data_IF_021940311837
#
_entry.id   IF_021940311837
#
_cell.length_a   1.000
_cell.length_b   1.000
_cell.length_c   1.000
_cell.angle_alpha   90.00
_cell.angle_beta   90.00
_cell.angle_gamma   90.00
#
_symmetry.space_group_name_H-M   'P 1'
#
loop_
_entity.id
_entity.type
_entity.pdbx_description
1 polymer ?
#
# COMPACT_ATOMS: atom_id res chain seq x y z
N UNK A 1 9.54 1.75 3.72
CA UNK A 1 10.62 1.89 2.84
C UNK A 1 10.72 0.13 2.90
N UNK A 2 11.57 -0.64 3.49
CA UNK A 2 12.23 -1.40 3.57
C UNK A 2 11.54 -2.77 2.62
N UNK A 3 10.61 -2.68 2.93
CA UNK A 3 10.05 -4.06 2.34
C UNK A 3 9.33 -3.01 0.74
N UNK A 4 9.17 -2.75 0.23
CA UNK A 4 8.70 -2.12 -0.54
C UNK A 4 10.28 -2.12 -1.66
N UNK A 5 11.37 -1.39 -1.13
CA UNK A 5 12.68 -2.22 -1.74
C UNK A 5 12.86 -3.46 -1.68
N UNK A 6 12.73 -3.90 -0.60
CA UNK A 6 12.52 -5.79 -0.95
C UNK A 6 11.62 -6.46 -1.62
N UNK A 7 10.31 -5.84 -2.14
CA UNK A 7 9.36 -6.05 -3.16
C UNK A 7 10.46 -5.45 -4.60
N UNK A 8 10.82 -4.50 -4.64
CA UNK A 8 11.26 -3.98 -6.19
C UNK A 8 12.52 -5.34 -6.08
N UNK A 9 13.40 -5.68 -5.31
CA UNK A 9 14.84 -6.36 -5.29
C UNK A 9 14.18 -7.72 -5.88
N UNK A 10 13.30 -8.23 -5.22
CA UNK A 10 13.08 -9.98 -4.97
C UNK A 10 12.08 -10.09 -5.87
N UNK A 11 11.02 -9.13 -5.60
CA UNK A 11 9.54 -9.29 -6.22
C UNK A 11 9.32 -10.05 -7.64
N UNK A 12 8.47 -10.60 -8.20
CA UNK A 12 8.09 -10.42 -9.44
C UNK A 12 7.32 -9.39 -10.56
N UNK A 13 6.80 -9.74 -11.47
CA UNK A 13 6.31 -8.05 -12.01
C UNK A 13 4.99 -7.82 -11.13
N UNK A 14 4.29 -8.48 -10.68
CA UNK A 14 3.00 -7.96 -9.89
C UNK A 14 3.74 -7.44 -8.33
N UNK A 15 4.73 -8.26 -8.07
CA UNK A 15 5.07 -7.15 -6.42
C UNK A 15 5.95 -6.11 -6.69
N UNK A 16 6.93 -6.14 -7.60
CA UNK A 16 7.44 -4.89 -7.91
C UNK A 16 6.74 -3.71 -8.47
N UNK A 17 5.46 -3.78 -9.04
CA UNK A 17 4.78 -2.93 -9.43
C UNK A 17 3.99 -2.32 -8.23
N UNK A 18 3.21 -3.64 -7.35
CA UNK A 18 3.10 -2.91 -5.59
C UNK A 18 3.72 -2.26 -5.22
N UNK A 19 5.14 -3.25 -4.96
CA UNK A 19 6.17 -2.50 -4.29
C UNK A 19 6.30 -1.08 -4.61
N UNK A 20 6.69 -0.96 -5.54
CA UNK A 20 6.66 0.43 -6.48
C UNK A 20 5.10 1.37 -6.22
N UNK A 21 3.85 1.30 -5.70
CA UNK A 21 3.22 2.11 -5.95
C UNK A 21 2.83 1.99 -4.43
N UNK A 22 3.32 0.88 -3.26
CA UNK A 22 3.25 1.50 -1.77
C UNK A 22 4.17 2.37 -1.20
N UNK A 23 5.49 2.05 -1.89
CA UNK A 23 6.96 2.94 -1.87
C UNK A 23 6.66 4.32 -2.32
N UNK A 24 5.69 4.76 -3.56
CA UNK A 24 5.26 6.00 -4.04
C UNK A 24 4.34 6.27 -3.14
N UNK A 25 3.40 5.99 -3.00
CA UNK A 25 1.98 6.78 -1.93
C UNK A 25 2.94 7.31 -0.21
N UNK A 26 3.77 6.26 0.34
CA UNK A 26 3.98 6.40 1.52
C UNK A 26 5.44 7.59 0.96
N UNK A 27 6.12 7.81 -0.09
CA UNK A 27 6.55 8.94 -0.68
C UNK A 27 5.87 10.50 -0.77
N UNK A 28 4.65 10.28 -1.28
CA UNK A 28 3.98 11.42 -1.31
C UNK A 28 3.22 11.82 -0.27
N UNK A 29 2.89 10.58 0.66
CA UNK A 29 2.33 11.17 1.67
C UNK A 29 3.44 11.94 3.06
N UNK A 30 4.40 11.73 2.84
CA UNK A 30 5.68 12.47 3.52
C UNK A 30 5.32 13.45 2.77
N UNK A 31 5.64 14.24 1.44
CA UNK A 31 6.00 15.24 0.77
C UNK A 31 4.14 16.17 0.87
N UNK A 32 3.50 15.44 0.86
CA UNK A 32 1.87 15.94 1.48
C UNK A 32 1.98 16.94 2.78
N UNK A 33 2.64 15.96 3.68
CA UNK A 33 2.59 16.78 5.37
C UNK A 33 3.84 17.66 5.48
N UNK A 34 4.65 17.74 4.36
CA UNK A 34 5.45 18.99 4.66
C UNK A 34 5.43 19.81 3.66
N UNK A 35 4.64 20.14 3.08
CA UNK A 35 4.59 20.79 1.49
C UNK A 35 3.26 21.70 1.68
N UNK A 36 2.38 20.53 2.36
CA UNK A 36 1.06 21.36 2.27
C UNK A 36 -0.02 21.97 3.54
N UNK A 37 -0.41 23.22 3.23
CA UNK A 37 -1.41 23.72 4.32
C UNK A 37 -2.25 22.08 5.01
N UNK A 38 -2.74 22.59 6.00
CA UNK A 38 -3.92 21.05 6.55
C UNK A 38 -4.74 20.75 5.72
N UNK A 39 -5.61 21.84 5.26
CA UNK A 39 -6.41 21.86 4.16
C UNK A 39 -6.62 21.21 2.75
N UNK A 40 -5.27 20.96 2.46
CA UNK A 40 -5.55 20.73 1.11
C UNK A 40 -4.23 19.11 1.56
N UNK A 41 -3.69 19.28 2.54
CA UNK A 41 -3.02 17.78 2.96
C UNK A 41 -4.14 17.04 3.01
N UNK A 42 -5.19 17.04 3.39
CA UNK A 42 -6.12 15.61 3.68
C UNK A 42 -7.01 15.33 2.01
N UNK A 43 -6.79 16.67 1.47
CA UNK A 43 -7.57 16.21 -0.07
C UNK A 43 -6.15 15.31 -0.88
N UNK A 44 -5.16 15.66 -0.60
CA UNK A 44 -3.84 14.89 -0.84
C UNK A 44 -4.18 13.57 -0.74
N UNK A 45 -3.90 13.27 0.58
CA UNK A 45 -4.26 12.21 1.12
C UNK A 45 -4.89 11.51 0.80
N UNK A 46 -6.44 11.71 0.78
CA UNK A 46 -6.92 11.02 0.40
C UNK A 46 -7.19 10.67 -1.41
N UNK A 47 -6.87 11.46 -1.93
CA UNK A 47 -6.66 11.61 -3.62
C UNK A 47 -5.49 10.52 -3.67
N UNK A 48 -4.47 10.63 -2.87
CA UNK A 48 -3.59 9.57 -3.09
C UNK A 48 -3.58 7.83 -2.92
N UNK A 49 -4.96 7.73 -1.71
CA UNK A 49 -5.37 6.36 -1.25
C UNK A 49 -6.02 5.93 -2.45
N UNK A 50 -6.63 7.07 -2.59
CA UNK A 50 -8.36 6.30 -3.62
C UNK A 50 -7.24 5.82 -4.88
N UNK A 51 -6.56 6.39 -4.99
CA UNK A 51 -5.38 6.44 -7.08
C UNK A 51 -4.59 4.82 -6.45
N UNK A 52 -3.97 4.85 -5.25
CA UNK A 52 -2.94 3.72 -4.72
C UNK A 52 -4.18 2.25 -5.21
N UNK A 53 -5.52 2.72 -4.21
CA UNK A 53 -6.38 1.34 -4.30
C UNK A 53 -6.50 0.76 -5.89
N UNK A 54 -7.04 1.86 -6.55
CA UNK A 54 -7.39 2.11 -8.09
C UNK A 54 -6.14 0.88 -8.79
N UNK A 55 -4.88 1.79 -8.63
CA UNK A 55 -3.67 1.46 -9.45
C UNK A 55 -3.09 -0.50 -8.83
N UNK A 56 -3.48 -0.34 -7.78
CA UNK A 56 -3.60 -2.15 -6.85
C UNK A 56 -4.67 -2.84 -7.30
N UNK A 57 -5.75 -2.33 -7.67
CA UNK A 57 -6.97 -3.46 -8.51
C UNK A 57 -6.81 -3.94 -9.96
N UNK A 58 -6.00 -3.17 -10.51
CA UNK A 58 -5.44 -3.46 -11.75
C UNK A 58 -4.78 -4.20 -12.10
N UNK A 59 -3.75 -4.15 -11.08
CA UNK A 59 -2.97 -5.32 -10.52
C UNK A 59 -3.28 -6.78 -10.58
N UNK A 60 -4.26 -6.23 -9.16
CA UNK A 60 -4.66 -7.65 -8.59
C UNK A 60 -5.75 -8.20 -9.60
N UNK A 61 -6.48 -7.76 -10.92
CA UNK A 61 -6.67 -7.85 -11.74
C UNK A 61 -6.30 -8.88 -12.41
N UNK A 62 -4.57 -8.06 -13.00
CA UNK A 62 -4.66 -8.52 -13.83
C UNK A 62 -3.32 -9.80 -13.41
N UNK A 63 -3.17 -10.06 -12.39
CA UNK A 63 -2.10 -11.04 -11.51
C UNK A 63 -2.79 -12.08 -10.93
N UNK A 64 -3.81 -11.57 -10.70
CA UNK A 64 -4.88 -12.47 -9.85
C UNK A 64 -4.27 -12.93 -8.07
N UNK A 65 -3.58 -12.26 -7.90
CA UNK A 65 -2.39 -12.31 -6.41
C UNK A 65 -3.49 -12.21 -5.28
N UNK A 66 -3.70 -12.99 -4.53
CA UNK A 66 -4.40 -12.73 -3.39
C UNK A 66 -3.80 -11.82 -2.03
N UNK A 67 -2.42 -11.78 -2.44
CA UNK A 67 -2.38 -10.44 -1.31
C UNK A 67 -2.44 -9.50 -1.93
N UNK A 68 -2.61 -9.21 -2.70
CA UNK A 68 -3.23 -7.90 -3.59
C UNK A 68 -4.37 -7.31 -2.82
N UNK A 69 -5.05 -8.13 -3.09
CA UNK A 69 -6.59 -8.27 -2.50
C UNK A 69 -6.70 -8.19 -1.04
N UNK A 70 -5.82 -8.13 -0.25
CA UNK A 70 -5.69 -7.81 1.04
C UNK A 70 -5.21 -6.52 1.33
N UNK A 71 -4.35 -6.40 0.56
CA UNK A 71 -3.73 -4.55 0.61
C UNK A 71 -4.79 -4.15 0.18
N UNK A 72 -5.70 -4.27 -0.82
CA UNK A 72 -6.64 -3.29 -1.20
C UNK A 72 -7.22 -3.12 -0.17
N UNK A 73 -8.22 -4.15 0.48
CA UNK A 73 -9.01 -4.39 1.79
C UNK A 73 -8.59 -3.02 2.92
N UNK A 74 -7.70 -3.31 2.78
CA UNK A 74 -6.31 -2.02 3.98
C UNK A 74 -6.64 -0.33 3.07
N UNK A 75 -6.44 -0.80 2.27
CA UNK A 75 -6.76 0.72 1.37
C UNK A 75 -7.09 1.42 2.04
N UNK A 76 -8.78 0.19 1.06
CA UNK A 76 -9.95 1.05 1.88
C UNK A 76 -10.49 1.74 3.23
N UNK A 77 -10.29 0.86 3.90
CA UNK A 77 -10.26 1.11 5.96
C UNK A 77 -9.42 2.35 5.89
N UNK A 78 -8.17 2.76 5.16
CA UNK A 78 -7.37 3.75 5.20
C UNK A 78 -7.90 5.01 4.28
N UNK A 79 -8.29 5.12 3.39
CA UNK A 79 -9.31 5.77 2.27
C UNK A 79 -10.61 6.20 3.48
N UNK A 80 -11.47 4.83 3.93
CA UNK A 80 -12.34 5.16 5.00
C UNK A 80 -11.96 6.41 5.22
N UNK A 81 -10.85 5.89 6.66
CA UNK A 81 -10.65 6.88 7.84
C UNK A 81 -10.12 7.92 7.57
N UNK A 82 -9.74 8.33 6.55
CA UNK A 82 -9.47 9.86 5.43
C UNK A 82 -10.74 10.69 5.59
N UNK A 83 -11.36 9.84 4.57
CA UNK A 83 -12.84 10.78 4.51
C UNK A 83 -13.67 10.98 5.47
N UNK A 84 -13.65 9.76 6.91
CA UNK A 84 -14.45 10.04 7.95
C UNK A 84 -13.92 11.88 8.28
N UNK A 85 -12.79 11.46 9.01
CA UNK A 85 -12.14 12.66 9.26
C UNK A 85 -11.94 14.06 8.90
N UNK A 86 -12.28 14.07 7.54
CA UNK A 86 -12.31 15.38 6.42
C UNK A 86 -13.82 15.58 6.59
N UNK A 87 -14.75 14.46 6.45
CA UNK A 87 -16.23 15.33 6.18
C UNK A 87 -16.99 15.74 8.23
N UNK A 88 -16.15 15.51 8.63
CA UNK A 88 -15.99 15.30 10.15
C UNK A 88 -14.89 16.78 10.65
N UNK A 89 -14.75 17.02 10.05
CA UNK A 89 -13.72 18.46 10.50
C UNK A 89 -12.98 18.38 11.70
N UNK A 90 -12.58 16.78 11.99
CA UNK A 90 -11.94 16.29 13.49
C UNK A 90 -10.72 16.12 13.34
N UNK A 91 -9.92 17.08 14.09
CA UNK A 91 -8.30 16.96 14.64
C UNK A 91 -7.87 15.69 14.26
N UNK A 92 -6.67 15.08 13.90
CA UNK A 92 -5.90 13.67 13.87
C UNK A 92 -5.84 13.84 15.42
N UNK A 93 -6.04 12.79 15.76
CA UNK A 93 -6.26 12.34 17.24
C UNK A 93 -5.36 10.77 17.33
N UNK A 94 -5.03 10.19 18.39
CA UNK A 94 -4.51 8.92 19.15
C UNK A 94 -5.74 7.88 18.14
N UNK A 95 -6.75 8.19 18.15
CA UNK A 95 -7.72 6.89 17.50
C UNK A 95 -7.44 6.55 15.72
N UNK A 96 -6.71 7.84 15.04
CA UNK A 96 -6.26 8.01 13.65
C UNK A 96 -5.23 7.81 13.61
N UNK A 97 -3.78 7.92 14.64
CA UNK A 97 -3.39 7.49 14.25
C UNK A 97 -2.92 6.21 14.29
N UNK A 98 -3.66 5.26 15.51
CA UNK A 98 -3.35 3.86 15.68
C UNK A 98 -3.92 2.97 14.33
N UNK A 99 -4.96 3.76 14.03
CA UNK A 99 -5.85 3.05 12.54
C UNK A 99 -5.06 2.92 11.85
N UNK A 100 -4.16 4.50 11.43
CA UNK A 100 -3.45 4.50 10.14
C UNK A 100 -1.91 3.80 10.36
N UNK A 101 -1.67 3.58 11.33
CA UNK A 101 -0.34 3.03 11.21
C UNK A 101 -0.43 1.44 11.83
N UNK A 102 -1.61 0.80 11.96
CA UNK A 102 -2.10 -0.66 12.24
C UNK A 102 -2.02 -1.10 10.59
N UNK A 103 -2.83 -0.20 9.42
CA UNK A 103 -3.19 -0.42 8.07
C UNK A 103 -2.04 -0.61 7.37
N UNK A 104 -1.24 0.58 7.58
CA UNK A 104 0.22 0.79 6.95
C UNK A 104 0.97 -0.96 7.13
N UNK A 105 0.88 -1.51 8.86
CA UNK A 105 1.79 -2.34 9.00
C UNK A 105 1.09 -3.75 8.40
N UNK A 106 -0.25 -3.76 8.12
CA UNK A 106 -1.08 -4.48 7.53
C UNK A 106 -0.93 -4.57 5.81
N UNK A 107 -0.84 -3.72 5.52
CA UNK A 107 -0.81 -3.43 4.03
C UNK A 107 1.25 -4.19 3.77
N UNK A 108 2.23 -3.32 4.37
CA UNK A 108 3.63 -3.70 4.61
C UNK A 108 3.34 -5.09 4.80
N UNK A 109 2.82 -6.11 5.79
CA UNK A 109 2.76 -7.45 5.92
C UNK A 109 2.38 -7.95 4.64
N UNK A 110 1.01 -7.53 3.67
CA UNK A 110 0.25 -8.38 3.03
C UNK A 110 1.46 -8.57 1.65
N UNK A 111 2.53 -7.23 1.50
CA UNK A 111 3.16 -6.77 0.41
C UNK A 111 5.13 -8.06 0.76
N UNK A 112 4.92 -8.14 1.89
CA UNK A 112 5.73 -9.32 2.56
C UNK A 112 5.67 -10.78 1.67
N UNK A 113 4.43 -11.21 2.25
CA UNK A 113 4.23 -11.97 2.15
C UNK A 113 4.10 -12.35 0.73
N UNK A 114 3.53 -11.72 0.19
CA UNK A 114 2.81 -11.89 -1.51
C UNK A 114 4.55 -12.01 -1.91
N UNK A 115 5.70 -10.82 -1.85
CA UNK A 115 6.85 -11.31 -1.76
C UNK A 115 7.52 -12.40 -1.93
N UNK A 116 7.76 -13.19 -0.42
CA UNK A 116 8.39 -14.07 -0.12
C UNK A 116 8.06 -15.73 -0.91
N UNK A 117 6.54 -15.54 -0.60
CA UNK A 117 5.55 -16.62 -1.21
C UNK A 117 6.05 -16.69 -2.99
N UNK A 118 5.93 -15.60 -3.63
CA UNK A 118 5.83 -15.49 -4.90
C UNK A 118 7.55 -15.87 -5.55
N UNK A 119 8.67 -15.04 -4.69
CA UNK A 119 10.11 -15.87 -4.47
C UNK A 119 10.06 -17.63 -4.53
N UNK A 120 9.84 -17.94 -3.20
CA UNK A 120 10.00 -18.94 -3.41
C UNK A 120 9.60 -20.36 -4.07
N UNK A 121 8.53 -19.94 -4.85
CA UNK A 121 7.46 -20.41 -5.84
C UNK A 121 8.28 -20.37 -6.82
N UNK A 122 9.23 -19.60 -7.34
CA UNK A 122 9.82 -19.23 -8.23
C UNK A 122 11.44 -20.09 -8.29
N UNK A 123 11.76 -20.26 -7.09
CA UNK A 123 12.93 -20.83 -6.71
C UNK A 123 12.31 -22.15 -6.82
N UNK A 124 11.57 -23.30 -6.27
CA UNK A 124 11.10 -24.66 -6.59
C UNK A 124 11.25 -24.62 -7.96
N UNK A 125 10.24 -23.70 -8.55
CA UNK A 125 10.42 -23.89 -10.50
C UNK A 125 12.06 -24.27 -10.90
N UNK A 126 12.67 -23.23 -10.62
CA UNK A 126 13.97 -23.28 -11.08
C UNK A 126 15.02 -24.74 -10.97
N UNK A 127 14.40 -25.13 -9.40
CA UNK A 127 15.10 -26.59 -9.25
C UNK A 127 14.75 -27.59 -9.70
N UNK A 128 13.19 -27.53 -10.14
CA UNK A 128 12.56 -28.85 -10.59
C UNK A 128 13.15 -28.84 -12.44
N UNK A 129 13.36 -27.92 -12.98
CA UNK A 129 13.85 -27.22 -14.73
C UNK A 129 15.62 -27.40 -14.74
N UNK A 130 16.29 -27.68 -13.53
CA UNK A 130 17.74 -27.52 -13.67
C UNK A 130 17.92 -29.55 -13.37
#
# INVERSE_FOLDING_TARGET
MGISLFALWKGGPAERLGGAMVGGNLILSILSGLLLPESFEQVARLTLDGLTALGLLVIAVRYASFWLGGAMLLYAAQFSLHAFYMVTARPVDLLHIKINNMNFLGISACLALGTIVGWRQRIKARKAAA
#
